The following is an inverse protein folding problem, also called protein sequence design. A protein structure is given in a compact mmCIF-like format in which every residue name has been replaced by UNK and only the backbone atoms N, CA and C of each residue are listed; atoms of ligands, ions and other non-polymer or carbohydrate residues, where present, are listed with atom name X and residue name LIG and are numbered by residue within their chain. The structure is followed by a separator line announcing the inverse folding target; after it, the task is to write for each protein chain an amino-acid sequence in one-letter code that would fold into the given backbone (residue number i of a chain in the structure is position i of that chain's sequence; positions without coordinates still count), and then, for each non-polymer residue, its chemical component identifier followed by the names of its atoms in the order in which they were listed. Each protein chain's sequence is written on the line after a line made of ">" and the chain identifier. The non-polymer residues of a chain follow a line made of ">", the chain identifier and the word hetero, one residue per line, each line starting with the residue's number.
data_IF_066527407400
#
_entry.id   IF_066527407400
#
_cell.length_a   1.000
_cell.length_b   1.000
_cell.length_c   1.000
_cell.angle_alpha   90.00
_cell.angle_beta   90.00
_cell.angle_gamma   90.00
#
_symmetry.space_group_name_H-M   'P 1'
#
loop_
_entity.id
_entity.type
_entity.pdbx_description
1 polymer ?
#
# COMPACT_ATOMS: atom_id res chain seq x y z
N UNK A 1 -34.20 -13.99 -16.05
CA UNK A 1 -33.81 -14.24 -14.79
C UNK A 1 -34.00 -13.35 -14.01
N UNK A 2 -34.79 -13.36 -12.96
CA UNK A 2 -35.11 -11.79 -12.55
C UNK A 2 -34.11 -10.90 -11.67
N UNK A 3 -34.10 -9.54 -12.49
CA UNK A 3 -33.69 -8.24 -11.47
C UNK A 3 -33.98 -8.09 -10.62
N UNK A 4 -33.23 -8.45 -9.66
CA UNK A 4 -33.57 -8.16 -7.85
C UNK A 4 -32.93 -6.82 -7.93
N UNK A 5 -33.42 -6.05 -7.76
CA UNK A 5 -33.33 -4.56 -7.64
C UNK A 5 -32.97 -3.82 -6.32
N UNK A 6 -32.65 -4.81 -5.10
CA UNK A 6 -32.67 -4.28 -4.07
C UNK A 6 -31.71 -3.15 -3.70
N UNK A 7 -32.70 -2.40 -3.35
CA UNK A 7 -32.37 -0.51 -3.20
C UNK A 7 -31.78 -0.82 -1.76
N UNK A 8 -30.36 -0.66 -1.40
CA UNK A 8 -30.32 -0.90 0.30
C UNK A 8 -30.16 0.93 0.61
N UNK A 9 -30.64 0.81 1.87
CA UNK A 9 -30.56 2.66 2.36
C UNK A 9 -30.07 2.33 4.00
N UNK A 10 -29.37 3.37 4.22
CA UNK A 10 -29.09 3.53 5.41
C UNK A 10 -28.99 4.84 5.71
N UNK A 11 -29.68 5.47 7.02
CA UNK A 11 -29.76 6.63 7.25
C UNK A 11 -28.70 7.22 8.73
N UNK A 12 -27.89 8.04 8.58
CA UNK A 12 -27.02 8.47 9.83
C UNK A 12 -27.17 9.66 10.42
N UNK A 13 -27.67 9.74 11.63
CA UNK A 13 -27.51 10.77 12.21
C UNK A 13 -26.43 11.26 12.81
N UNK A 14 -25.77 12.78 12.28
CA UNK A 14 -24.60 12.90 13.03
C UNK A 14 -24.91 14.19 14.22
N UNK A 15 -24.86 13.76 15.48
CA UNK A 15 -25.00 15.01 16.76
C UNK A 15 -24.38 15.48 16.47
N UNK A 16 -23.98 17.25 16.76
CA UNK A 16 -23.03 18.20 16.83
C UNK A 16 -22.77 18.09 18.72
N UNK A 17 -22.17 18.18 19.48
CA UNK A 17 -21.86 18.26 20.68
C UNK A 17 -21.86 19.99 21.07
N UNK A 18 -22.74 20.20 22.41
CA UNK A 18 -22.72 21.31 22.79
C UNK A 18 -21.52 22.07 22.90
N UNK A 19 -20.71 21.61 23.41
CA UNK A 19 -19.23 22.41 23.22
C UNK A 19 -18.37 22.66 21.73
N UNK A 20 -19.30 22.44 20.86
CA UNK A 20 -18.42 23.08 19.44
C UNK A 20 -18.32 24.37 19.18
N UNK A 21 -17.14 24.67 18.41
CA UNK A 21 -16.96 25.87 18.50
C UNK A 21 -18.19 26.16 16.83
N UNK A 22 -18.77 27.16 17.06
CA UNK A 22 -19.74 27.97 15.88
C UNK A 22 -18.50 28.04 14.60
N UNK A 23 -19.48 27.52 14.10
CA UNK A 23 -18.84 27.62 12.11
C UNK A 23 -17.97 26.23 12.01
N UNK A 24 -17.41 25.57 12.79
CA UNK A 24 -16.55 24.54 12.83
C UNK A 24 -17.24 23.25 12.37
N UNK A 25 -18.49 23.42 12.16
CA UNK A 25 -19.25 21.94 11.95
C UNK A 25 -18.84 21.62 10.41
N UNK A 26 -18.76 20.07 10.32
CA UNK A 26 -18.20 19.78 8.76
C UNK A 26 -18.27 17.87 8.69
N UNK A 27 -19.27 17.56 7.61
CA UNK A 27 -19.48 16.54 7.30
C UNK A 27 -18.99 16.26 6.02
N UNK A 28 -18.27 14.92 6.14
CA UNK A 28 -18.07 14.27 4.67
C UNK A 28 -18.56 12.97 4.56
N UNK A 29 -18.71 12.27 3.20
CA UNK A 29 -19.32 11.44 2.97
C UNK A 29 -18.51 11.03 1.94
N UNK A 30 -17.73 9.74 2.49
CA UNK A 30 -17.44 8.83 0.79
C UNK A 30 -17.60 7.20 0.63
N UNK A 31 -17.98 7.12 -0.92
CA UNK A 31 -18.54 5.68 -1.21
C UNK A 31 -17.63 5.19 -2.06
N UNK A 32 -17.04 3.85 -1.23
CA UNK A 32 -16.37 3.26 -2.00
C UNK A 32 -16.73 1.48 -2.23
N UNK A 33 -16.76 0.87 -3.98
CA UNK A 33 -17.26 0.19 -3.83
C UNK A 33 -16.40 -1.01 -4.23
N UNK A 34 -14.83 -0.59 -3.79
CA UNK A 34 -14.00 -1.98 -3.30
C UNK A 34 -13.53 -1.24 -1.98
N UNK A 35 -12.91 -2.80 -0.92
CA UNK A 35 -12.68 -3.32 -0.35
C UNK A 35 -11.28 -1.93 0.14
N UNK A 36 -10.66 -1.66 -1.07
CA UNK A 36 -9.19 -1.48 -1.08
C UNK A 36 -9.28 0.21 -1.51
N UNK A 37 -10.76 0.41 -1.42
CA UNK A 37 -10.77 1.75 -2.67
C UNK A 37 -10.48 2.98 -2.00
N UNK A 38 -10.81 2.50 -0.26
CA UNK A 38 -9.96 4.18 0.20
C UNK A 38 -8.60 4.30 0.64
N UNK A 39 -8.28 3.25 0.26
CA UNK A 39 -6.15 2.97 0.14
C UNK A 39 -5.91 3.46 -1.28
N UNK A 40 -6.96 2.84 -2.40
CA UNK A 40 -6.61 3.33 -3.66
C UNK A 40 -6.53 4.77 -3.94
N UNK A 41 -7.16 5.41 -3.35
CA UNK A 41 -7.53 7.08 -3.84
C UNK A 41 -6.28 7.86 -3.55
N UNK A 42 -4.89 7.53 -2.53
CA UNK A 42 -4.15 7.43 -2.54
C UNK A 42 -2.60 6.65 -2.58
N UNK A 43 -3.13 5.74 -3.89
CA UNK A 43 -2.40 4.38 -3.91
C UNK A 43 -0.64 5.03 -4.85
N UNK A 44 -0.12 6.08 -5.26
CA UNK A 44 0.32 6.86 -5.44
C UNK A 44 1.69 7.11 -4.72
N UNK A 45 0.74 7.27 -3.51
CA UNK A 45 1.47 7.73 -2.06
C UNK A 45 1.51 6.65 -1.41
N UNK A 46 1.55 5.17 -1.72
CA UNK A 46 1.67 3.97 -0.64
C UNK A 46 3.03 3.58 -1.76
N UNK A 47 3.69 3.85 -2.99
CA UNK A 47 4.76 3.90 -3.80
C UNK A 47 5.69 4.62 -3.44
N UNK A 48 6.29 4.10 -2.45
CA UNK A 48 8.16 4.68 -1.95
C UNK A 48 9.48 3.61 -2.46
N UNK A 49 9.96 4.65 -2.58
CA UNK A 49 11.44 3.62 -2.93
C UNK A 49 11.77 3.08 -1.92
N UNK A 50 12.37 1.94 -1.85
CA UNK A 50 13.10 0.69 -1.05
C UNK A 50 14.43 1.21 -0.61
N UNK A 51 14.57 1.58 0.67
CA UNK A 51 15.75 2.13 1.51
C UNK A 51 15.88 1.27 2.89
N UNK A 52 16.76 1.32 3.69
CA UNK A 52 17.26 1.03 4.86
C UNK A 52 18.16 -0.38 5.14
N UNK A 53 17.65 -0.81 6.31
CA UNK A 53 18.61 -2.59 6.32
C UNK A 53 17.44 -3.44 5.68
N UNK A 54 17.68 -4.82 5.58
CA UNK A 54 16.91 -5.94 5.18
C UNK A 54 15.64 -5.72 5.41
N UNK A 55 15.39 -5.87 6.54
CA UNK A 55 13.71 -5.97 6.77
C UNK A 55 13.07 -4.38 6.47
N UNK A 56 13.98 -3.11 6.43
CA UNK A 56 12.70 -2.26 6.27
C UNK A 56 13.21 -1.54 4.62
N UNK A 57 13.99 -2.40 4.13
CA UNK A 57 13.90 -2.50 2.31
C UNK A 57 12.62 -3.32 2.35
N UNK A 58 12.64 -4.26 2.66
CA UNK A 58 11.32 -5.21 2.07
C UNK A 58 9.96 -4.92 3.08
N UNK A 59 9.79 -3.78 3.94
CA UNK A 59 8.90 -2.73 4.08
C UNK A 59 7.95 -1.78 2.86
N UNK A 60 9.30 -1.08 2.22
CA UNK A 60 9.12 -0.78 1.59
C UNK A 60 8.81 -1.12 -0.30
N UNK A 61 9.41 -2.61 -0.35
CA UNK A 61 9.46 -2.81 -1.47
C UNK A 61 8.56 -3.89 -1.45
N UNK A 62 7.90 -4.86 -0.84
CA UNK A 62 7.13 -5.60 -0.90
C UNK A 62 5.50 -4.61 -1.48
N UNK A 63 5.32 -3.68 -0.51
CA UNK A 63 3.85 -2.95 -0.80
C UNK A 63 3.95 -2.77 -2.44
N UNK A 64 4.74 -2.03 -3.26
CA UNK A 64 5.21 -1.42 -4.23
C UNK A 64 4.40 -2.68 -5.32
N UNK A 65 4.97 -3.99 -5.46
CA UNK A 65 4.44 -4.97 -5.76
C UNK A 65 3.04 -4.79 -5.82
N UNK A 66 2.46 -5.29 -4.72
CA UNK A 66 1.03 -5.12 -4.72
C UNK A 66 0.20 -4.39 -5.23
N UNK A 67 0.90 -3.26 -5.01
CA UNK A 67 -0.21 -2.07 -5.70
C UNK A 67 -0.21 -1.63 -6.90
N UNK A 68 0.84 -2.05 -7.86
CA UNK A 68 1.29 -2.54 -9.07
C UNK A 68 0.62 -3.79 -9.89
N UNK A 69 0.80 -4.65 -9.41
CA UNK A 69 -0.55 -6.01 -9.50
C UNK A 69 -1.79 -5.48 -9.33
N UNK A 70 -2.19 -4.90 -8.57
CA UNK A 70 -3.78 -4.23 -8.03
C UNK A 70 -4.36 -3.06 -9.49
N UNK A 71 -3.55 -2.16 -9.67
CA UNK A 71 -3.60 -0.82 -10.76
C UNK A 71 -3.62 -1.86 -11.63
N UNK A 72 -2.66 -2.72 -12.58
CA UNK A 72 -2.66 -3.81 -13.31
C UNK A 72 -4.60 -4.72 -13.85
N UNK A 73 -4.58 -4.93 -12.33
CA UNK A 73 -5.92 -6.12 -12.63
C UNK A 73 -7.07 -5.09 -12.68
N UNK A 74 -7.05 -4.52 -12.20
CA UNK A 74 -8.22 -2.94 -12.38
C UNK A 74 -8.11 -2.34 -13.32
N UNK A 75 -7.22 -2.29 -14.33
CA UNK A 75 -7.08 -1.47 -15.64
C UNK A 75 -6.72 0.00 -15.33
N UNK A 76 -6.15 0.49 -13.95
CA UNK A 76 -6.14 1.85 -13.03
C UNK A 76 -4.83 2.04 -13.52
N UNK A 77 -3.88 1.24 -14.10
CA UNK A 77 -2.23 1.62 -14.52
C UNK A 77 -2.43 2.64 -15.25
N UNK A 78 -1.42 3.69 -15.16
CA UNK A 78 -0.83 4.32 -16.47
C UNK A 78 0.68 4.35 -16.40
N UNK A 79 0.81 4.50 -17.84
CA UNK A 79 2.47 4.37 -17.98
C UNK A 79 3.38 5.03 -16.94
N UNK A 80 2.94 6.18 -16.43
CA UNK A 80 3.94 6.46 -15.50
C UNK A 80 4.53 6.04 -14.37
N UNK A 81 3.00 5.61 -14.09
CA UNK A 81 3.53 5.11 -12.51
C UNK A 81 3.55 3.16 -12.96
N UNK A 82 3.48 2.48 -13.73
CA UNK A 82 4.38 1.48 -14.34
C UNK A 82 5.67 1.77 -14.19
N UNK A 83 6.43 2.42 -15.08
CA UNK A 83 7.69 3.49 -14.78
C UNK A 83 8.32 3.38 -13.57
N UNK A 84 7.48 4.77 -13.19
CA UNK A 84 8.17 4.78 -11.49
C UNK A 84 7.83 3.46 -10.55
N UNK A 85 7.10 3.04 -10.62
CA UNK A 85 7.30 2.18 -9.70
C UNK A 85 8.01 0.65 -10.04
N UNK A 86 8.25 0.41 -11.38
CA UNK A 86 9.36 -0.49 -12.04
C UNK A 86 10.66 -0.18 -11.59
N UNK A 87 10.99 1.51 -11.83
CA UNK A 87 12.84 1.86 -11.31
C UNK A 87 12.93 1.52 -9.67
N UNK A 88 11.64 2.05 -9.08
CA UNK A 88 11.83 1.73 -7.52
C UNK A 88 11.81 0.09 -7.16
N UNK A 89 11.39 -0.89 -8.03
CA UNK A 89 11.25 -2.27 -7.62
C UNK A 89 12.92 -2.75 -8.13
N UNK A 90 13.50 -2.39 -9.28
CA UNK A 90 14.91 -2.94 -9.84
C UNK A 90 15.70 -2.31 -8.45
N UNK A 91 15.52 -0.96 -8.34
CA UNK A 91 16.39 -0.63 -7.27
C UNK A 91 15.98 -1.12 -5.71
N UNK A 92 15.23 -1.60 -5.12
CA UNK A 92 14.88 -2.34 -3.83
C UNK A 92 15.34 -3.83 -3.97
N UNK A 93 15.28 -4.46 -5.20
CA UNK A 93 16.19 -5.78 -5.09
C UNK A 93 16.90 -5.63 -5.68
N UNK A 94 18.00 -5.05 -6.37
CA UNK A 94 19.24 -4.77 -6.09
C UNK A 94 19.81 -4.43 -5.01
N UNK A 95 19.03 -3.52 -4.11
CA UNK A 95 19.52 -3.10 -3.01
C UNK A 95 19.73 -4.66 -1.76
N UNK A 96 18.46 -5.73 -1.99
CA UNK A 96 17.67 -6.64 -1.19
C UNK A 96 18.82 -7.66 -1.00
N UNK A 97 19.48 -7.97 -2.85
CA UNK A 97 20.59 -8.84 -2.66
C UNK A 97 22.22 -8.65 -1.70
N UNK A 98 21.90 -7.65 -1.51
CA UNK A 98 23.21 -7.01 -0.34
C UNK A 98 22.87 -7.50 0.48
N UNK A 99 21.44 -7.98 0.87
CA UNK A 99 21.88 -8.82 2.77
C UNK A 99 21.27 -10.50 2.30
N UNK A 100 22.24 -10.63 1.31
CA UNK A 100 21.94 -12.21 0.95
C UNK A 100 23.08 -13.06 1.48
N UNK A 101 23.20 -13.90 2.15
CA UNK A 101 24.40 -14.48 2.75
C UNK A 101 24.77 -15.78 1.93
N UNK A 102 25.65 -16.03 1.78
CA UNK A 102 26.16 -17.22 0.50
C UNK A 102 25.35 -18.72 0.36
N UNK A 103 25.14 -18.87 1.80
CA UNK A 103 24.10 -19.81 1.78
C UNK A 103 22.90 -19.67 1.40
N UNK A 104 22.34 -18.33 0.63
CA UNK A 104 21.09 -18.25 -0.46
C UNK A 104 20.02 -17.79 0.92
N UNK A 105 20.26 -17.74 2.11
CA UNK A 105 19.30 -16.62 3.33
C UNK A 105 19.61 -15.40 3.38
N UNK A 106 18.71 -14.51 4.04
CA UNK A 106 18.52 -13.22 4.09
C UNK A 106 18.86 -12.39 5.36
N UNK A 107 19.06 -11.63 6.11
CA UNK A 107 19.42 -10.63 6.97
C UNK A 107 18.96 -9.60 7.06
N UNK A 108 18.49 -8.81 8.45
CA UNK A 108 18.71 -7.45 8.68
C UNK A 108 19.87 -6.60 7.77
N UNK A 109 21.28 -6.89 8.09
CA UNK A 109 22.49 -6.71 8.04
C UNK A 109 23.21 -7.57 7.14
N UNK A 110 23.05 -8.67 6.71
CA UNK A 110 23.77 -9.39 5.19
C UNK A 110 25.02 -9.70 6.22
N UNK A 111 26.07 -10.63 5.28
CA UNK A 111 27.51 -10.79 6.15
C UNK A 111 27.54 -10.17 7.31
N UNK A 112 27.16 -8.74 8.05
CA UNK A 112 27.35 -8.38 9.12
C UNK A 112 26.41 -9.40 10.34
N UNK A 113 25.31 -9.83 10.63
CA UNK A 113 24.87 -10.67 11.15
C UNK A 113 25.62 -12.04 10.85
N UNK A 114 25.40 -13.05 12.29
CA UNK A 114 26.24 -14.62 12.13
C UNK A 114 25.72 -15.40 11.03
N UNK A 115 24.38 -14.86 11.01
CA UNK A 115 23.11 -15.84 10.06
C UNK A 115 21.87 -15.30 9.19
N UNK A 116 21.55 -16.38 8.40
CA UNK A 116 20.56 -15.65 7.79
C UNK A 116 19.06 -15.51 9.13
N UNK A 117 17.87 -14.73 8.56
CA UNK A 117 16.52 -14.88 10.09
C UNK A 117 15.77 -15.52 9.07
N UNK A 118 15.48 -16.28 9.68
CA UNK A 118 14.06 -17.25 9.28
C UNK A 118 13.05 -16.81 8.76
N UNK A 119 12.98 -15.69 9.01
CA UNK A 119 11.55 -14.20 8.57
C UNK A 119 11.94 -13.19 7.41
N UNK A 120 13.34 -13.34 7.52
CA UNK A 120 13.35 -12.30 6.21
C UNK A 120 13.61 -13.42 4.94
#
# INVERSE_FOLDING_TARGET
>A
KVEVDESYSEAFTLGVPHSAIPGSERAVASVIGDVMGPTLNHLSNLLRLPFGCGEQNMIHFAPNIFVLKYLQKTRQLSPEVEQETTDYLVQGYQRQLTYRHPDGSYSAFGERDASGSMWL
#
